data_IF_133702034490
#
_entry.id   IF_133702034490
#
_cell.length_a   1.000
_cell.length_b   1.000
_cell.length_c   1.000
_cell.angle_alpha   90.00
_cell.angle_beta   90.00
_cell.angle_gamma   90.00
#
_symmetry.space_group_name_H-M   'P 1'
#
loop_
_entity.id
_entity.type
_entity.pdbx_description
1 polymer ?
#
# COMPACT_ATOMS: atom_id res chain seq x y z
N UNK A 1 28.99 -4.88 -2.43
CA UNK A 1 27.59 -5.21 -3.34
C UNK A 1 26.89 -3.68 -2.50
N UNK A 2 26.10 -3.33 -3.70
CA UNK A 2 25.26 -1.79 -3.28
C UNK A 2 23.46 -2.43 -2.46
N UNK A 3 23.76 -2.33 -1.38
CA UNK A 3 22.89 -2.80 -0.61
C UNK A 3 21.28 -2.36 -0.83
N UNK A 4 21.71 -0.95 -1.79
CA UNK A 4 20.18 -0.47 -2.18
C UNK A 4 19.97 -0.98 -3.48
N UNK A 5 20.42 -1.71 -4.41
CA UNK A 5 20.51 -2.46 -5.46
C UNK A 5 19.63 -3.98 -4.60
N UNK A 6 20.39 -4.80 -3.67
CA UNK A 6 19.56 -6.12 -3.37
C UNK A 6 18.30 -5.53 -2.44
N UNK A 7 17.90 -4.21 -2.08
CA UNK A 7 16.77 -3.87 -1.25
C UNK A 7 15.89 -3.49 -2.91
N UNK A 8 15.98 -3.43 -3.83
CA UNK A 8 15.30 -3.09 -4.42
C UNK A 8 14.65 -4.08 -5.67
N UNK A 9 15.60 -5.16 -5.84
CA UNK A 9 15.88 -6.31 -5.83
C UNK A 9 14.43 -7.35 -5.30
N UNK A 10 14.67 -7.08 -4.42
CA UNK A 10 13.86 -7.94 -3.29
C UNK A 10 12.60 -7.41 -3.38
N UNK A 11 12.27 -5.87 -3.03
CA UNK A 11 11.20 -5.22 -2.96
C UNK A 11 10.52 -5.49 -4.57
N UNK A 12 10.98 -5.67 -5.49
CA UNK A 12 10.66 -6.05 -7.18
C UNK A 12 10.26 -7.68 -6.79
N UNK A 13 10.70 -7.96 -6.17
CA UNK A 13 10.56 -10.15 -6.17
C UNK A 13 9.00 -9.78 -5.13
N UNK A 14 8.82 -9.35 -4.16
CA UNK A 14 7.60 -9.13 -3.70
C UNK A 14 6.24 -8.52 -4.03
N UNK A 15 6.87 -7.30 -5.33
CA UNK A 15 5.74 -6.83 -5.60
C UNK A 15 4.76 -7.63 -6.88
N UNK A 16 5.98 -8.81 -7.34
CA UNK A 16 5.56 -9.92 -8.26
C UNK A 16 4.21 -10.73 -7.70
N UNK A 17 4.36 -10.86 -6.28
CA UNK A 17 3.44 -11.57 -5.44
C UNK A 17 2.51 -10.82 -4.95
N UNK A 18 1.94 -9.07 -5.08
CA UNK A 18 1.38 -8.39 -4.60
C UNK A 18 -0.02 -8.71 -5.64
N UNK A 19 0.21 -8.94 -6.93
CA UNK A 19 -0.87 -8.85 -7.89
C UNK A 19 -2.24 -9.62 -7.52
N UNK A 20 -2.30 -10.53 -7.18
CA UNK A 20 -3.56 -11.07 -6.61
C UNK A 20 -4.61 -10.45 -5.17
N UNK A 21 -3.52 -9.55 -4.28
CA UNK A 21 -4.04 -8.93 -3.09
C UNK A 21 -4.23 -7.59 -3.87
N UNK A 22 -3.81 -6.79 -4.81
CA UNK A 22 -4.08 -5.43 -4.98
C UNK A 22 -4.86 -5.43 -6.26
N UNK A 23 -5.18 -6.45 -6.79
CA UNK A 23 -6.30 -6.46 -7.97
C UNK A 23 -7.90 -6.97 -6.97
N UNK A 24 -8.21 -7.88 -5.75
CA UNK A 24 -9.29 -7.69 -5.04
C UNK A 24 -9.52 -6.27 -4.42
N UNK A 25 -7.98 -5.72 -3.99
CA UNK A 25 -8.68 -4.82 -3.25
C UNK A 25 -9.09 -3.59 -4.14
N UNK A 26 -8.10 -3.59 -5.34
CA UNK A 26 -8.29 -2.31 -7.01
C UNK A 26 -9.90 -2.51 -7.18
N UNK A 27 -10.48 -4.18 -6.98
CA UNK A 27 -11.42 -4.11 -7.88
C UNK A 27 -12.77 -3.58 -6.79
N UNK A 28 -12.75 -3.71 -5.26
CA UNK A 28 -13.21 -3.27 -4.48
C UNK A 28 -13.21 -1.95 -4.23
N UNK A 29 -12.02 -1.55 -4.27
CA UNK A 29 -12.07 0.25 -4.22
C UNK A 29 -12.51 0.60 -5.50
N UNK A 30 -12.89 -0.03 -6.86
CA UNK A 30 -13.35 0.14 -7.95
C UNK A 30 -15.19 0.25 -7.58
N UNK A 31 -15.55 -0.35 -6.79
CA UNK A 31 -17.15 -0.79 -6.48
C UNK A 31 -17.28 0.59 -5.47
N UNK A 32 -16.51 0.95 -4.33
CA UNK A 32 -16.83 1.84 -3.41
C UNK A 32 -16.07 3.38 -4.14
N UNK A 33 -16.24 3.25 -5.06
CA UNK A 33 -15.12 4.83 -5.52
C UNK A 33 -14.98 5.48 -6.77
N UNK A 34 -16.45 4.29 -7.84
CA UNK A 34 -16.99 4.41 -8.47
C UNK A 34 -17.31 6.31 -8.89
N UNK A 35 -16.17 6.45 -10.26
CA UNK A 35 -16.74 7.78 -10.30
C UNK A 35 -15.84 9.38 -9.48
N UNK A 36 -15.02 8.41 -8.31
CA UNK A 36 -14.23 9.18 -7.33
C UNK A 36 -12.52 9.12 -7.82
N UNK A 37 -11.94 8.80 -8.71
CA UNK A 37 -10.69 9.11 -9.14
C UNK A 37 -9.78 9.15 -8.21
N UNK A 38 -9.96 10.84 -7.70
CA UNK A 38 -9.28 11.63 -6.44
C UNK A 38 -8.91 10.74 -5.33
N UNK A 39 -9.87 9.81 -4.79
CA UNK A 39 -9.33 9.38 -3.83
C UNK A 39 -8.21 8.31 -3.74
N UNK A 40 -8.35 7.58 -4.73
CA UNK A 40 -7.48 6.33 -5.08
C UNK A 40 -5.75 7.23 -5.18
N UNK A 41 -6.07 8.25 -6.42
CA UNK A 41 -4.88 9.38 -6.31
C UNK A 41 -3.97 9.97 -5.27
N UNK A 42 -5.13 10.48 -4.31
CA UNK A 42 -4.29 10.68 -3.52
C UNK A 42 -3.82 10.10 -2.09
N UNK A 43 -4.55 8.52 -2.23
CA UNK A 43 -3.70 7.77 -1.53
C UNK A 43 -2.72 7.28 -2.35
N UNK A 44 -2.25 7.52 -4.04
CA UNK A 44 -1.24 6.98 -4.25
C UNK A 44 -0.15 8.51 -4.27
N UNK A 45 -0.93 9.34 -4.02
CA UNK A 45 0.48 10.56 -3.61
C UNK A 45 0.54 10.54 -2.37
N UNK A 46 0.36 10.36 -0.95
CA UNK A 46 0.46 10.34 0.40
C UNK A 46 1.62 8.96 0.30
N UNK A 47 1.25 7.87 -0.62
CA UNK A 47 2.21 6.61 -0.58
C UNK A 47 3.41 7.20 -0.91
N UNK A 48 3.68 8.19 -1.97
CA UNK A 48 4.94 8.35 -2.85
C UNK A 48 5.56 9.15 -2.40
N UNK A 49 4.75 10.33 -2.08
CA UNK A 49 5.50 11.38 -0.58
C UNK A 49 5.94 11.14 0.94
N UNK A 50 5.31 10.39 1.22
CA UNK A 50 5.35 9.81 2.97
C UNK A 50 7.00 9.87 2.95
N UNK A 51 7.30 10.14 3.91
CA UNK A 51 8.87 10.14 4.73
C UNK A 51 8.67 9.09 6.18
N UNK A 52 7.34 9.05 6.51
CA UNK A 52 6.94 7.75 7.85
C UNK A 52 5.93 7.22 7.08
N UNK A 53 6.03 5.87 7.67
CA UNK A 53 4.85 4.93 7.38
C UNK A 53 3.67 5.25 7.51
N UNK A 54 4.20 5.75 9.17
CA UNK A 54 2.72 6.63 9.99
C UNK A 54 1.86 7.89 9.38
N UNK A 55 2.46 8.24 8.46
CA UNK A 55 1.81 9.01 7.55
C UNK A 55 1.17 8.47 6.84
N UNK A 56 1.02 7.42 6.29
CA UNK A 56 -0.12 6.37 5.39
C UNK A 56 -0.85 5.93 6.58
N UNK A 57 -0.50 4.85 7.13
CA UNK A 57 -1.22 4.56 8.05
C UNK A 57 -2.28 5.23 8.83
N UNK A 58 -1.97 6.95 9.57
CA UNK A 58 -2.36 7.49 9.86
C UNK A 58 -3.87 8.18 8.86
N UNK A 59 -3.06 8.03 7.24
CA UNK A 59 -4.24 8.59 6.53
C UNK A 59 -5.20 7.43 6.17
N UNK A 60 -5.15 6.15 6.18
CA UNK A 60 -5.92 5.22 5.58
C UNK A 60 -6.80 4.99 7.17
N UNK A 61 -6.09 5.24 8.24
CA UNK A 61 -7.21 5.54 9.27
C UNK A 61 -8.28 6.07 9.41
N UNK A 62 -7.60 7.61 8.99
CA UNK A 62 -8.28 8.82 9.09
C UNK A 62 -9.05 8.95 8.04
N UNK A 63 -8.99 8.09 7.04
CA UNK A 63 -10.11 8.12 6.06
C UNK A 63 -11.38 7.24 6.73
N UNK A 64 -10.60 5.91 7.04
CA UNK A 64 -11.60 4.64 7.01
C UNK A 64 -12.72 5.49 8.68
N UNK A 65 -12.21 5.79 9.40
CA UNK A 65 -12.77 6.45 10.60
C UNK A 65 -13.85 7.58 10.65
N UNK A 66 -14.02 8.48 9.68
CA UNK A 66 -14.48 9.24 9.72
C UNK A 66 -16.23 9.27 9.25
N UNK A 67 -17.36 9.46 10.16
CA UNK A 67 -18.80 8.68 9.69
C UNK A 67 -19.28 9.82 8.78
N UNK A 68 -18.99 10.64 8.47
CA UNK A 68 -19.97 11.19 7.48
C UNK A 68 -19.21 11.43 6.32
N UNK A 69 -18.24 11.74 6.21
CA UNK A 69 -17.54 12.14 4.60
C UNK A 69 -17.51 10.78 3.99
N UNK A 70 -16.91 9.20 4.56
CA UNK A 70 -16.35 8.17 4.08
C UNK A 70 -16.93 6.41 4.39
N UNK A 71 -18.54 6.71 4.31
CA UNK A 71 -19.47 5.52 4.17
C UNK A 71 -18.55 4.65 2.51
N UNK A 72 -18.00 5.41 1.57
CA UNK A 72 -16.65 4.61 0.85
C UNK A 72 -15.90 3.69 1.23
N UNK A 73 -14.97 4.61 2.16
CA UNK A 73 -14.09 3.78 2.84
C UNK A 73 -14.19 2.47 3.60
N UNK A 74 -15.70 2.28 3.59
CA UNK A 74 -15.77 1.40 5.22
C UNK A 74 -16.49 0.31 4.48
N UNK A 75 -17.33 0.82 2.64
CA UNK A 75 -18.01 -0.18 1.62
C UNK A 75 -16.67 -1.12 2.04
N UNK A 76 -17.61 -2.37 1.45
CA UNK A 76 -16.87 -3.88 1.72
C UNK A 76 -15.72 -4.02 2.40
N UNK A 77 -15.28 -2.91 3.84
CA UNK A 77 -14.34 -3.07 4.45
C UNK A 77 -12.97 -2.58 3.71
N UNK A 78 -13.29 -1.73 2.67
CA UNK A 78 -12.33 -1.29 1.65
C UNK A 78 -10.83 -1.17 2.37
N UNK A 79 -11.10 0.12 3.65
CA UNK A 79 -10.44 0.87 4.52
C UNK A 79 -9.46 -0.13 5.89
N UNK A 80 -10.97 -0.86 5.92
CA UNK A 80 -9.94 -2.04 6.78
C UNK A 80 -8.94 -2.95 6.54
N UNK A 81 -9.76 -3.47 5.31
CA UNK A 81 -8.26 -4.69 4.57
C UNK A 81 -7.38 -3.57 4.22
N UNK A 82 -7.44 -2.92 3.46
CA UNK A 82 -6.20 -1.92 3.62
C UNK A 82 -4.82 -1.45 4.35
N UNK A 83 -5.65 -1.17 5.41
CA UNK A 83 -4.66 -1.09 6.55
C UNK A 83 -4.20 -1.97 7.06
N UNK A 84 -4.94 -3.74 7.19
CA UNK A 84 -4.20 -4.56 7.95
C UNK A 84 -3.25 -5.23 6.57
N UNK A 85 -3.50 -4.89 5.62
CA UNK A 85 -2.73 -5.45 4.62
C UNK A 85 -1.51 -4.50 4.42
N UNK A 86 -1.26 -3.00 4.55
CA UNK A 86 -0.43 -2.03 4.73
C UNK A 86 0.79 -2.78 6.05
N UNK A 87 -0.42 -2.26 7.10
CA UNK A 87 0.15 -2.76 8.14
C UNK A 87 0.96 -4.45 8.62
N UNK A 88 0.04 -5.39 8.77
CA UNK A 88 0.78 -6.17 9.02
C UNK A 88 1.44 -7.15 7.68
N UNK A 89 0.73 -7.84 6.46
CA UNK A 89 1.44 -8.11 5.86
C UNK A 89 2.90 -7.52 5.20
N UNK A 90 2.70 -6.70 4.65
CA UNK A 90 3.61 -5.44 4.21
C UNK A 90 4.53 -5.40 5.28
N UNK A 91 4.38 -5.28 6.63
CA UNK A 91 5.37 -5.20 7.64
C UNK A 91 6.15 -6.55 8.17
N UNK A 92 5.23 -8.07 7.91
CA UNK A 92 6.07 -8.88 7.71
C UNK A 92 7.03 -9.28 6.71
N UNK A 93 6.59 -8.34 5.31
CA UNK A 93 7.52 -8.54 4.23
C UNK A 93 8.98 -8.04 4.84
N UNK A 94 8.93 -6.75 5.07
CA UNK A 94 10.02 -5.66 5.73
C UNK A 94 10.65 -6.94 6.39
N UNK A 95 10.11 -7.54 7.27
CA UNK A 95 10.89 -8.08 8.19
C UNK A 95 11.96 -9.38 7.58
N UNK A 96 11.19 -10.03 6.92
CA UNK A 96 11.82 -11.21 5.92
C UNK A 96 12.69 -10.43 5.09
N UNK A 97 12.92 -9.95 4.38
CA UNK A 97 13.73 -8.94 4.02
C UNK A 97 14.62 -8.71 3.85
N UNK A 98 14.61 -7.57 5.79
CA UNK A 98 15.48 -6.86 6.57
C UNK A 98 16.32 -8.47 7.09
N UNK A 99 15.58 -9.38 7.20
CA UNK A 99 16.21 -10.45 8.25
C UNK A 99 17.66 -11.12 6.96
N UNK A 100 16.68 -11.27 5.54
CA UNK A 100 17.66 -12.32 4.61
C UNK A 100 19.03 -10.84 4.11
N UNK A 101 18.59 -9.74 3.70
CA UNK A 101 19.55 -8.93 3.88
C UNK A 101 20.37 -8.59 4.93
N UNK A 102 20.46 -9.01 6.20
CA UNK A 102 21.36 -8.65 7.50
C UNK A 102 20.96 -7.45 7.54
N UNK A 103 20.22 -6.52 7.02
CA UNK A 103 19.71 -5.04 7.79
C UNK A 103 19.16 -5.03 9.39
N UNK A 104 20.25 -4.13 9.71
CA UNK A 104 20.20 -3.98 11.47
C UNK A 104 19.69 -2.61 11.51
N UNK A 105 20.26 -1.82 11.10
CA UNK A 105 19.62 -0.11 10.66
C UNK A 105 18.27 -0.17 10.44
N UNK A 106 17.50 0.36 11.88
CA UNK A 106 16.03 1.12 11.58
C UNK A 106 15.54 1.96 10.43
N UNK A 107 16.16 3.08 9.87
CA UNK A 107 16.43 3.28 9.30
C UNK A 107 15.94 2.81 7.88
N UNK A 108 17.19 2.05 7.64
CA UNK A 108 16.69 1.25 6.19
C UNK A 108 15.57 0.20 6.27
N UNK A 109 15.21 -0.37 7.37
CA UNK A 109 14.04 -0.74 7.78
C UNK A 109 13.10 -0.20 7.42
N UNK A 110 12.85 1.17 7.71
CA UNK A 110 11.57 1.74 7.73
C UNK A 110 11.83 2.18 5.75
N UNK A 111 12.58 2.42 5.29
CA UNK A 111 12.96 2.67 4.05
C UNK A 111 12.37 1.24 3.16
N UNK A 112 12.72 0.18 3.51
CA UNK A 112 12.55 -1.09 2.58
C UNK A 112 10.80 -1.06 3.04
N UNK A 113 10.43 -0.86 4.09
CA UNK A 113 8.61 -0.96 4.21
C UNK A 113 8.02 -0.02 3.16
N UNK A 114 8.82 1.63 3.52
CA UNK A 114 8.10 2.54 2.40
C UNK A 114 8.04 2.52 0.51
N UNK A 115 8.98 1.48 0.07
CA UNK A 115 8.90 1.55 -0.71
C UNK A 115 8.23 0.00 -0.79
N UNK A 116 7.99 -1.17 -0.36
CA UNK A 116 7.02 -1.77 -0.66
C UNK A 116 5.50 -1.20 -0.31
N UNK A 117 4.79 -0.31 0.51
CA UNK A 117 3.95 0.35 0.70
C UNK A 117 3.68 0.87 -0.69
N UNK A 118 4.49 1.95 -1.26
CA UNK A 118 4.32 2.42 -2.42
C UNK A 118 4.52 1.41 -3.72
N UNK A 119 4.97 0.43 -4.08
CA UNK A 119 4.92 -0.39 -4.74
C UNK A 119 3.44 -1.30 -4.98
N UNK A 120 3.02 -1.48 -3.30
CA UNK A 120 1.67 -2.31 -3.56
C UNK A 120 0.37 -1.43 -3.41
N UNK A 121 0.75 0.16 -3.26
CA UNK A 121 -0.38 1.14 -3.66
C UNK A 121 -0.12 1.70 -5.06
N UNK A 122 0.73 1.41 -5.51
CA UNK A 122 0.78 1.41 -7.17
C UNK A 122 0.11 0.57 -7.84
N UNK A 123 -0.07 -0.92 -7.20
CA UNK A 123 -0.52 -1.85 -8.27
C UNK A 123 -2.05 -2.10 -8.01
N UNK A 124 -2.10 -1.45 -6.57
CA UNK A 124 -4.08 -1.43 -6.38
C UNK A 124 -4.45 0.05 -7.12
N UNK A 125 -3.83 0.91 -7.38
CA UNK A 125 -4.50 2.07 -8.04
C UNK A 125 -4.77 1.54 -9.28
N UNK A 126 -3.35 0.82 -10.45
CA UNK A 126 -3.75 0.23 -11.21
C UNK A 126 -4.58 -0.47 -11.86
N UNK A 127 -4.85 -1.51 -10.78
CA UNK A 127 -6.48 -2.45 -10.71
C UNK A 127 -7.63 -1.67 -10.58
N UNK A 128 -7.37 -0.58 -9.70
CA UNK A 128 -8.28 -0.15 -9.45
C UNK A 128 -9.30 0.94 -11.15
N UNK A 129 -8.07 1.53 -11.83
CA UNK A 129 -7.84 2.26 -13.03
C UNK A 129 -8.75 1.55 -14.20
N UNK A 130 -8.04 0.44 -14.10
CA UNK A 130 -8.39 -0.93 -15.08
C UNK A 130 -9.80 -1.08 -15.14
N UNK A 131 -10.62 -1.53 -13.66
CA UNK A 131 -11.72 -2.15 -13.58
C UNK A 131 -12.89 -0.64 -13.67
N UNK A 132 -12.32 0.60 -12.81
CA UNK A 132 -13.23 1.72 -13.51
C UNK A 132 -13.41 2.07 -15.12
N UNK A 133 -12.43 1.56 -15.96
CA UNK A 133 -12.36 1.78 -17.39
C UNK A 133 -13.41 0.77 -17.77
N UNK A 134 -14.17 0.19 -17.21
CA UNK A 134 -14.59 -0.97 -18.07
C UNK A 134 -16.21 -0.75 -18.14
#
# INVERSE_FOLDING_TARGET
>A
MNTQMNILKEVGMQADNFRKRTRKLGETASEAFSGQKAQMKNLENIANSALKVSDVLDYIKRQTGKSDANKKWKKDQFGEKLLKEVKDTLGKRRDIICRDLGIASEEQRLHVYLLLIREFIKQLVIFYEYSTGK
#
